data_IF_013283909237
#
_entry.id   IF_013283909237
#
_cell.length_a   1.000
_cell.length_b   1.000
_cell.length_c   1.000
_cell.angle_alpha   90.00
_cell.angle_beta   90.00
_cell.angle_gamma   90.00
#
_symmetry.space_group_name_H-M   'P 1'
#
loop_
_entity.id
_entity.type
_entity.pdbx_description
1 polymer ?
#
# COMPACT_ATOMS: atom_id res chain seq x y z
N UNK A 1 -43.88 -16.17 -2.77
CA UNK A 1 -42.86 -15.47 -4.09
C UNK A 1 -42.35 -14.50 -3.41
N UNK A 2 -43.36 -13.67 -2.01
CA UNK A 2 -42.59 -12.71 -1.31
C UNK A 2 -41.39 -13.27 -0.48
N UNK A 3 -41.69 -14.43 0.57
CA UNK A 3 -40.70 -14.55 1.51
C UNK A 3 -38.84 -15.12 0.93
N UNK A 4 -39.86 -16.02 -0.36
CA UNK A 4 -38.38 -16.08 -1.27
C UNK A 4 -37.59 -15.18 -1.29
N UNK A 5 -37.80 -14.04 -2.11
CA UNK A 5 -37.31 -12.43 -2.29
C UNK A 5 -37.03 -12.28 -1.02
N UNK A 6 -37.63 -12.21 0.18
CA UNK A 6 -36.92 -11.46 1.45
C UNK A 6 -36.10 -12.19 2.17
N UNK A 7 -36.08 -13.75 2.11
CA UNK A 7 -34.81 -14.56 2.15
C UNK A 7 -33.58 -13.95 1.17
N UNK A 8 -33.60 -13.61 0.28
CA UNK A 8 -32.55 -13.50 -1.00
C UNK A 8 -31.98 -11.87 -0.28
N UNK A 9 -32.79 -10.99 -0.47
CA UNK A 9 -32.29 -9.35 -0.17
C UNK A 9 -31.49 -9.70 1.44
N UNK A 10 -32.21 -10.09 2.25
CA UNK A 10 -31.75 -10.38 3.05
C UNK A 10 -29.70 -11.14 3.55
N UNK A 11 -29.71 -11.79 2.83
CA UNK A 11 -28.19 -13.59 2.23
C UNK A 11 -27.38 -11.95 1.37
N UNK A 12 -28.28 -10.76 0.39
CA UNK A 12 -27.35 -10.17 0.20
C UNK A 12 -26.55 -9.18 1.11
N UNK A 13 -27.72 -8.65 1.60
CA UNK A 13 -27.23 -7.77 2.85
C UNK A 13 -25.97 -8.04 3.66
N UNK A 14 -25.86 -9.47 4.25
CA UNK A 14 -25.48 -9.88 5.19
C UNK A 14 -23.82 -9.95 4.02
N UNK A 15 -23.73 -10.21 3.14
CA UNK A 15 -22.88 -10.70 2.10
C UNK A 15 -22.02 -9.37 2.26
N UNK A 16 -22.89 -8.09 2.29
CA UNK A 16 -21.71 -7.02 1.42
C UNK A 16 -20.99 -6.43 2.90
N UNK A 17 -20.74 -7.09 3.83
CA UNK A 17 -20.13 -6.65 5.44
C UNK A 17 -18.66 -7.67 5.40
N UNK A 18 -18.64 -8.14 4.36
CA UNK A 18 -17.80 -9.44 4.81
C UNK A 18 -16.48 -8.59 4.38
N UNK A 19 -15.72 -7.75 5.20
CA UNK A 19 -14.64 -7.12 5.22
C UNK A 19 -13.79 -7.79 6.11
N UNK A 20 -12.79 -8.96 5.32
CA UNK A 20 -11.80 -9.95 6.16
C UNK A 20 -11.01 -8.14 7.10
N UNK A 21 -10.76 -8.03 7.99
CA UNK A 21 -10.56 -7.04 9.04
C UNK A 21 -9.11 -7.79 8.95
N UNK A 22 -7.77 -7.45 8.25
CA UNK A 22 -6.41 -7.39 8.90
C UNK A 22 -6.31 -7.67 10.23
N UNK A 23 -5.69 -8.96 10.81
CA UNK A 23 -5.47 -9.10 12.21
C UNK A 23 -3.63 -9.11 12.15
N UNK A 24 -3.32 -8.24 13.41
CA UNK A 24 -1.87 -8.19 13.66
C UNK A 24 -1.30 -9.46 14.29
N UNK A 25 -0.13 -9.80 13.64
CA UNK A 25 0.38 -11.26 14.08
C UNK A 25 0.13 -12.49 13.26
N UNK A 26 -1.27 -12.72 12.43
CA UNK A 26 -1.18 -13.19 11.33
C UNK A 26 -1.26 -12.51 9.76
N UNK A 27 -1.58 -11.58 9.60
CA UNK A 27 -1.55 -10.49 8.09
C UNK A 27 -0.71 -10.10 8.04
N UNK A 28 -0.12 -9.10 9.31
CA UNK A 28 0.71 -7.88 9.27
C UNK A 28 1.35 -8.32 10.87
N UNK A 29 2.73 -7.38 10.55
CA UNK A 29 3.18 -7.30 12.06
C UNK A 29 3.65 -6.29 12.10
N UNK A 30 3.45 -5.63 13.41
CA UNK A 30 3.23 -3.54 13.53
C UNK A 30 5.25 -4.06 14.20
N UNK A 31 5.85 -2.73 13.59
CA UNK A 31 7.35 -2.79 14.23
C UNK A 31 7.95 -2.33 15.34
N UNK A 32 8.49 -2.63 16.27
CA UNK A 32 8.83 -2.20 17.12
C UNK A 32 9.46 -0.87 17.27
N UNK A 33 10.07 0.05 16.42
CA UNK A 33 10.38 1.41 15.98
C UNK A 33 9.71 1.41 14.60
N UNK A 34 8.99 2.61 14.81
CA UNK A 34 8.02 2.30 13.17
C UNK A 34 9.42 3.72 12.48
N UNK A 35 8.99 3.37 10.98
CA UNK A 35 9.45 4.54 10.03
C UNK A 35 9.34 5.29 10.49
N UNK A 36 10.12 6.54 10.35
CA UNK A 36 9.87 8.18 10.69
C UNK A 36 9.16 8.47 9.41
N UNK A 37 8.28 9.37 9.26
CA UNK A 37 7.51 9.56 8.19
C UNK A 37 7.87 11.37 7.79
N UNK A 38 7.86 11.24 6.60
CA UNK A 38 8.63 12.45 6.46
C UNK A 38 7.55 13.52 6.62
N UNK A 39 6.48 13.19 6.32
CA UNK A 39 5.20 14.42 6.50
C UNK A 39 3.92 13.77 7.66
N UNK A 40 4.27 13.88 9.24
CA UNK A 40 3.72 13.18 10.19
C UNK A 40 2.30 12.98 10.21
N UNK A 41 1.56 14.37 9.69
CA UNK A 41 0.05 14.46 9.54
C UNK A 41 -0.32 13.88 8.11
N UNK A 42 0.71 13.20 7.26
CA UNK A 42 -0.64 12.64 6.05
C UNK A 42 -0.04 10.94 6.31
N UNK A 43 -0.51 10.36 5.04
CA UNK A 43 -0.61 8.94 4.96
C UNK A 43 0.80 8.92 3.96
N UNK A 44 1.52 7.74 3.91
CA UNK A 44 3.31 7.84 3.55
C UNK A 44 2.93 6.77 2.54
N UNK A 45 2.64 6.55 1.81
CA UNK A 45 3.43 5.36 0.20
C UNK A 45 5.00 5.34 0.15
N UNK A 46 5.43 4.37 1.02
CA UNK A 46 6.70 4.61 0.95
C UNK A 46 7.19 3.40 -0.57
N UNK A 47 7.78 3.84 -1.23
CA UNK A 47 8.58 3.40 -2.63
C UNK A 47 10.55 3.14 -1.71
N UNK A 48 10.33 1.89 -1.99
CA UNK A 48 11.75 1.29 -1.51
C UNK A 48 12.48 0.47 -3.34
N UNK A 49 13.02 1.67 -3.70
CA UNK A 49 13.61 1.57 -4.82
C UNK A 49 14.98 1.52 -5.25
N UNK A 50 15.33 0.71 -6.45
CA UNK A 50 16.96 0.29 -6.78
C UNK A 50 16.88 0.44 -8.68
N UNK A 51 18.05 1.38 -8.94
CA UNK A 51 18.42 1.28 -10.17
C UNK A 51 18.33 -0.19 -10.73
N UNK A 52 19.32 -0.99 -9.99
CA UNK A 52 19.72 -2.32 -10.74
C UNK A 52 18.26 -3.37 -10.55
N UNK A 53 16.92 -2.90 -10.15
CA UNK A 53 15.86 -3.66 -9.93
C UNK A 53 15.00 -3.66 -11.20
N UNK A 54 15.20 -4.18 -11.99
CA UNK A 54 14.27 -4.87 -13.09
C UNK A 54 12.28 -4.69 -12.95
N UNK A 55 12.25 -5.25 -11.56
CA UNK A 55 10.87 -4.83 -11.22
C UNK A 55 10.36 -3.23 -10.45
N UNK A 56 12.04 -2.58 -10.32
CA UNK A 56 10.99 -1.21 -10.03
C UNK A 56 11.21 -0.57 -10.69
N UNK A 57 12.15 -0.87 -11.72
CA UNK A 57 11.82 -0.17 -13.13
C UNK A 57 10.21 -0.33 -13.88
N UNK A 58 9.90 -1.68 -13.71
CA UNK A 58 8.57 -1.98 -14.41
C UNK A 58 7.18 -0.91 -13.49
N UNK A 59 7.30 -1.16 -12.35
CA UNK A 59 6.44 -0.39 -11.33
C UNK A 59 6.35 0.91 -10.95
N UNK A 60 8.01 1.35 -10.91
CA UNK A 60 7.99 2.92 -10.30
C UNK A 60 6.70 3.72 -11.24
N UNK A 61 7.00 3.70 -13.04
CA UNK A 61 5.95 4.49 -14.16
C UNK A 61 4.55 4.16 -13.98
N UNK A 62 4.41 3.52 -13.05
CA UNK A 62 2.86 2.90 -12.59
C UNK A 62 2.38 3.77 -11.52
N UNK A 63 3.36 3.32 -10.96
CA UNK A 63 3.01 4.01 -9.14
C UNK A 63 3.42 5.70 -9.22
N UNK A 64 3.82 6.37 -10.00
CA UNK A 64 3.74 7.52 -10.39
C UNK A 64 2.90 8.50 -11.14
N UNK A 65 2.10 7.19 -11.74
CA UNK A 65 0.73 7.84 -12.13
C UNK A 65 -0.23 7.41 -11.14
N UNK A 66 -0.47 6.35 -10.49
CA UNK A 66 -1.17 6.61 -9.78
C UNK A 66 -1.07 7.69 -8.62
N UNK A 67 0.05 7.95 -8.13
CA UNK A 67 0.45 8.84 -6.91
C UNK A 67 -0.15 10.40 -7.52
N UNK A 68 -0.42 10.33 -8.84
CA UNK A 68 -0.69 12.10 -9.18
C UNK A 68 -2.61 11.68 -8.99
N UNK A 69 -3.02 11.14 -8.71
CA UNK A 69 -4.44 10.75 -8.51
C UNK A 69 -4.84 10.78 -6.64
N UNK A 70 -4.04 10.57 -5.49
CA UNK A 70 -3.77 10.26 -4.29
C UNK A 70 -4.61 11.57 -3.93
N UNK A 71 -5.32 11.22 -2.65
CA UNK A 71 -5.88 12.51 -2.44
C UNK A 71 -5.16 13.03 -1.39
N UNK A 72 -5.51 13.98 -0.72
CA UNK A 72 -4.61 15.41 -0.99
C UNK A 72 -3.83 15.56 0.65
N UNK A 73 -3.93 14.40 1.57
CA UNK A 73 -3.65 13.86 2.98
C UNK A 73 -2.53 12.54 2.34
N UNK A 74 -2.61 12.34 0.87
CA UNK A 74 -1.53 10.84 0.62
C UNK A 74 -0.17 11.80 -0.34
N UNK A 75 1.00 11.21 0.22
CA UNK A 75 1.52 11.37 -0.92
C UNK A 75 2.42 10.23 -1.02
N UNK A 76 3.97 10.37 -1.83
CA UNK A 76 4.32 8.73 -2.81
C UNK A 76 6.15 9.78 -1.89
N UNK A 77 6.97 8.61 -1.41
CA UNK A 77 7.98 9.02 -1.12
C UNK A 77 8.63 7.77 -1.65
N UNK A 78 9.73 8.53 -2.52
CA UNK A 78 10.93 7.01 -2.61
C UNK A 78 11.89 6.80 -1.99
N UNK A 79 12.66 5.86 -1.57
CA UNK A 79 13.97 5.89 -0.99
C UNK A 79 14.67 5.02 -1.43
N UNK A 80 16.09 5.22 -2.28
CA UNK A 80 17.01 4.40 -2.68
C UNK A 80 17.94 2.97 -2.08
N UNK A 81 17.65 2.29 -2.62
CA UNK A 81 18.07 1.11 -1.84
C UNK A 81 19.52 0.47 -2.30
N UNK A 82 20.50 1.01 -1.16
CA UNK A 82 21.56 0.07 -1.78
C UNK A 82 21.91 -1.20 -1.06
N UNK A 83 22.28 -2.11 -1.48
CA UNK A 83 22.37 -3.78 -1.47
C UNK A 83 23.92 -4.15 -1.60
N UNK A 84 24.80 -2.93 -2.10
CA UNK A 84 26.56 -3.53 -2.20
C UNK A 84 26.66 -2.06 -2.21
N UNK A 85 28.02 -1.57 -1.67
CA UNK A 85 28.99 -0.30 -1.45
C UNK A 85 29.15 0.05 -3.00
N UNK A 86 28.79 -0.57 -3.46
CA UNK A 86 29.48 -0.11 -5.39
C UNK A 86 27.98 1.01 -6.13
N UNK A 87 26.84 -0.20 -5.44
CA UNK A 87 25.94 0.95 -6.04
C UNK A 87 25.03 2.36 -5.35
N UNK A 88 26.14 2.63 -4.23
CA UNK A 88 25.97 4.56 -3.61
C UNK A 88 26.10 5.25 -4.62
N UNK A 89 26.30 5.28 -5.36
CA UNK A 89 26.53 6.35 -6.61
C UNK A 89 25.69 6.11 -7.46
N UNK A 90 24.53 5.16 -6.97
CA UNK A 90 23.11 5.54 -7.88
C UNK A 90 22.05 5.93 -6.99
N UNK A 91 22.75 6.00 -5.61
CA UNK A 91 21.71 6.24 -4.62
C UNK A 91 21.71 7.77 -4.37
N UNK A 92 21.87 8.73 -4.75
CA UNK A 92 22.67 10.06 -4.57
C UNK A 92 22.01 10.63 -5.11
#
# INVERSE_FOLDING_TARGET
MKLKTVFLAAALALAANAHAALVEGQDYTVLPKPIPQAQADKIEVLEFFGYFCVHCYHLDPILLKHAQSFPADTYLRTEHVVWQPEMLGLAR
#
